data_IF_157240886253
#
_entry.id   IF_157240886253
#
_cell.length_a   1.000
_cell.length_b   1.000
_cell.length_c   1.000
_cell.angle_alpha   90.00
_cell.angle_beta   90.00
_cell.angle_gamma   90.00
#
_symmetry.space_group_name_H-M   'P 1'
#
loop_
_entity.id
_entity.type
_entity.pdbx_description
1 polymer ?
#
# COMPACT_ATOMS: atom_id res chain seq x y z
N UNK A 1 8.17 -11.77 10.32
CA UNK A 1 7.09 -11.69 8.88
C UNK A 1 6.56 -10.16 8.68
N UNK A 2 6.05 -9.94 9.27
CA UNK A 2 5.18 -8.71 9.36
C UNK A 2 5.83 -7.40 9.07
N UNK A 3 6.71 -7.27 9.42
CA UNK A 3 8.00 -5.86 9.16
C UNK A 3 8.38 -6.14 7.41
N UNK A 4 8.75 -7.13 7.14
CA UNK A 4 9.48 -7.36 5.79
C UNK A 4 8.09 -6.68 4.69
N UNK A 5 7.31 -7.79 5.15
CA UNK A 5 6.11 -6.53 4.16
C UNK A 5 5.61 -5.83 4.06
N UNK A 6 5.78 -4.92 5.02
CA UNK A 6 5.31 -3.76 5.03
C UNK A 6 6.78 -2.43 4.57
N UNK A 7 7.97 -3.59 4.49
CA UNK A 7 9.22 -2.92 4.17
C UNK A 7 9.32 -3.20 2.33
N UNK A 8 8.60 -4.56 1.97
CA UNK A 8 8.38 -4.81 1.14
C UNK A 8 7.61 -3.76 0.22
N UNK A 9 6.32 -3.53 0.69
CA UNK A 9 5.46 -2.55 0.15
C UNK A 9 5.75 -1.19 0.45
N UNK A 10 6.54 -0.75 0.95
CA UNK A 10 6.96 0.78 1.18
C UNK A 10 7.90 0.56 0.03
N UNK A 11 9.32 -0.21 -0.16
CA UNK A 11 10.03 -0.30 -1.25
C UNK A 11 9.40 -0.01 -2.73
N UNK A 12 8.18 -0.85 -3.07
CA UNK A 12 7.43 -1.01 -4.49
C UNK A 12 6.86 0.19 -4.24
N UNK A 13 6.46 0.87 -3.64
CA UNK A 13 5.76 2.35 -3.53
C UNK A 13 6.58 3.59 -3.79
N UNK A 14 8.13 3.02 -3.37
CA UNK A 14 9.14 3.99 -3.70
C UNK A 14 9.25 3.95 -4.95
N UNK A 15 9.56 2.56 -5.42
CA UNK A 15 10.07 2.22 -6.90
C UNK A 15 9.14 3.18 -8.33
N UNK A 16 7.32 2.77 -7.60
CA UNK A 16 6.53 4.02 -7.97
C UNK A 16 6.90 5.07 -8.28
N UNK A 17 7.54 6.03 -7.64
CA UNK A 17 8.06 7.59 -7.41
C UNK A 17 9.12 7.60 -8.95
N UNK A 18 9.86 6.83 -9.08
CA UNK A 18 10.13 6.59 -10.36
C UNK A 18 9.67 6.79 -12.00
N UNK A 19 9.68 7.44 -12.80
CA UNK A 19 8.66 7.83 -14.36
C UNK A 19 9.40 6.54 -14.69
N UNK A 20 8.72 5.13 -14.32
CA UNK A 20 8.20 4.37 -15.03
C UNK A 20 7.53 4.01 -16.39
N UNK A 21 7.82 3.53 -17.42
CA UNK A 21 6.54 3.46 -18.22
C UNK A 21 5.73 2.91 -17.93
N UNK A 22 4.26 3.51 -18.43
CA UNK A 22 2.89 3.29 -18.21
C UNK A 22 2.33 1.66 -17.77
N UNK A 23 2.93 0.82 -18.31
CA UNK A 23 3.28 -1.05 -17.71
C UNK A 23 3.45 -1.13 -16.74
N UNK A 24 4.13 -0.12 -16.17
CA UNK A 24 5.04 -1.14 -15.18
C UNK A 24 3.89 -0.05 -13.55
N UNK A 25 3.30 1.15 -13.92
CA UNK A 25 2.70 1.24 -12.97
C UNK A 25 1.35 0.39 -12.91
N UNK A 26 0.65 -0.53 -13.93
CA UNK A 26 -0.36 -1.16 -13.95
C UNK A 26 0.36 -2.50 -12.79
N UNK A 27 1.72 -3.28 -13.34
CA UNK A 27 1.90 -4.01 -12.30
C UNK A 27 2.14 -3.80 -11.10
N UNK A 28 2.78 -2.41 -10.87
CA UNK A 28 3.13 -2.03 -9.16
C UNK A 28 1.45 -1.92 -8.36
N UNK A 29 0.69 -1.78 -9.25
CA UNK A 29 -0.71 -1.57 -8.55
C UNK A 29 -1.01 -3.01 -8.26
N UNK A 30 -1.37 -3.63 -9.44
CA UNK A 30 -1.19 -5.43 -9.10
C UNK A 30 -0.76 -5.68 -7.61
N UNK A 31 0.63 -5.64 -7.46
CA UNK A 31 1.36 -6.10 -6.15
C UNK A 31 0.88 -5.38 -5.33
N UNK A 32 0.79 -3.88 -5.33
CA UNK A 32 -0.08 -3.31 -4.22
C UNK A 32 -1.44 -3.77 -4.05
N UNK A 33 -2.39 -4.14 -4.68
CA UNK A 33 -3.54 -4.48 -4.19
C UNK A 33 -3.45 -5.69 -3.36
N UNK A 34 -2.21 -7.07 -3.99
CA UNK A 34 -2.61 -7.90 -3.52
C UNK A 34 -1.63 -8.32 -2.10
N UNK A 35 -0.85 -6.89 -1.89
CA UNK A 35 -0.23 -6.98 -0.76
C UNK A 35 -1.02 -6.44 0.67
N UNK A 36 -1.89 -5.02 0.23
CA UNK A 36 -3.15 -4.45 1.12
C UNK A 36 -4.36 -5.47 1.31
N UNK A 37 -4.59 -6.24 0.29
CA UNK A 37 -5.48 -7.60 0.73
C UNK A 37 -4.81 -8.46 1.67
N UNK A 38 -3.76 -9.13 1.92
CA UNK A 38 -3.49 -9.71 2.03
C UNK A 38 -2.93 -9.11 3.96
N UNK A 39 -2.52 -7.75 4.16
CA UNK A 39 -2.67 -7.20 5.22
C UNK A 39 -3.86 -6.77 5.64
N UNK A 40 -4.80 -6.49 5.36
CA UNK A 40 -6.43 -6.35 5.45
C UNK A 40 -6.62 -7.80 6.26
N UNK A 41 -6.79 -9.01 5.80
CA UNK A 41 -6.76 -9.98 6.29
C UNK A 41 -5.90 -10.73 7.80
N UNK A 42 -4.31 -10.70 7.92
CA UNK A 42 -4.07 -10.20 9.12
C UNK A 42 -4.44 -9.44 9.61
N UNK A 43 -4.67 -8.35 9.96
CA UNK A 43 -5.65 -7.16 10.41
C UNK A 43 -6.91 -7.46 11.01
N UNK A 44 -8.02 -8.19 10.07
CA UNK A 44 -8.55 -8.43 11.03
C UNK A 44 -8.92 -9.79 11.60
N UNK A 45 -7.53 -10.39 11.12
CA UNK A 45 -7.12 -12.32 11.93
C UNK A 45 -6.93 -11.48 13.36
N UNK A 46 -6.06 -10.00 13.38
CA UNK A 46 -5.30 -9.95 14.70
C UNK A 46 -6.66 -9.12 15.48
N UNK A 47 -8.20 -9.45 15.12
CA UNK A 47 -9.64 -8.50 15.66
C UNK A 47 -8.87 -6.98 15.78
N UNK A 48 -7.83 -6.43 14.65
CA UNK A 48 -7.67 -5.09 14.26
C UNK A 48 -8.59 -4.57 13.65
N UNK A 49 -10.39 -4.53 13.86
CA UNK A 49 -11.35 -4.31 12.21
C UNK A 49 -10.91 -2.63 11.87
N UNK A 50 -10.73 -1.95 12.47
CA UNK A 50 -10.25 -0.61 12.24
C UNK A 50 -9.70 -0.47 11.16
N UNK A 51 -7.86 -1.10 11.29
CA UNK A 51 -7.05 -0.99 10.28
C UNK A 51 -7.49 -2.34 9.11
N UNK A 52 -7.90 -3.45 9.64
CA UNK A 52 -8.48 -4.09 8.22
C UNK A 52 -9.27 -3.69 7.58
N UNK A 53 -9.94 -2.68 7.70
CA UNK A 53 -11.35 -2.11 6.57
C UNK A 53 -10.03 -1.01 6.10
N UNK A 54 -9.40 -0.21 6.93
CA UNK A 54 -8.36 0.79 6.27
C UNK A 54 -7.86 -0.05 5.11
N UNK A 55 -6.55 -1.13 5.56
CA UNK A 55 -6.27 -1.69 4.61
C UNK A 55 -6.73 -2.25 2.91
N UNK A 56 -8.23 -2.90 3.07
CA UNK A 56 -9.06 -3.44 2.46
C UNK A 56 -9.66 -2.12 1.21
N UNK A 57 -9.98 -1.13 1.93
CA UNK A 57 -10.15 0.31 0.71
C UNK A 57 -8.63 0.95 0.61
N UNK A 58 -8.05 0.53 0.76
CA UNK A 58 -6.72 0.77 0.08
C UNK A 58 -6.60 -0.20 -1.39
N UNK A 59 -6.77 -1.60 -0.78
CA UNK A 59 -6.88 -2.76 -1.65
C UNK A 59 -7.88 -2.53 -2.93
N UNK A 60 -8.61 -1.59 -2.84
CA UNK A 60 -9.58 -1.90 -4.07
C UNK A 60 -9.40 0.08 -4.27
N UNK A 61 -8.66 0.56 -3.24
CA UNK A 61 -8.74 2.08 -4.36
C UNK A 61 -7.51 1.50 -5.50
N UNK A 62 -6.43 1.16 -5.23
CA UNK A 62 -5.29 0.27 -5.76
C UNK A 62 -5.49 -0.64 -6.65
N UNK A 63 -6.75 -1.35 -7.07
CA UNK A 63 -7.23 -2.45 -7.66
C UNK A 63 -6.92 -2.10 -9.18
N UNK A 64 -6.42 -3.18 -10.09
CA UNK A 64 -6.42 -3.18 -11.19
C UNK A 64 -7.30 -4.04 -12.27
N UNK A 65 -8.72 -4.05 -11.51
CA UNK A 65 -9.79 -4.10 -12.51
C UNK A 65 -10.57 -3.02 -12.66
N UNK A 66 -10.66 -2.06 -12.28
CA UNK A 66 -10.97 -0.95 -12.47
C UNK A 66 -10.06 0.47 -13.00
N UNK A 67 -10.49 0.23 -14.40
CA UNK A 67 -9.42 1.69 -14.57
C UNK A 67 -9.99 3.12 -14.05
N UNK A 68 -9.71 3.48 -12.92
CA UNK A 68 -9.72 5.02 -12.03
C UNK A 68 -8.85 5.66 -12.90
N UNK A 69 -9.05 6.44 -14.05
CA UNK A 69 -8.84 7.82 -14.55
C UNK A 69 -8.66 8.57 -13.59
N UNK A 70 -7.86 8.76 -12.09
CA UNK A 70 -7.33 10.20 -11.65
C UNK A 70 -6.36 10.38 -12.57
N UNK A 71 -6.18 11.49 -12.87
CA UNK A 71 -5.36 12.56 -13.80
C UNK A 71 -3.43 11.94 -12.79
N UNK A 72 -2.71 11.59 -13.51
CA UNK A 72 -1.23 11.82 -12.98
C UNK A 72 -0.82 12.17 -11.60
N UNK A 73 -1.17 13.24 -11.31
CA UNK A 73 -0.84 14.02 -10.60
C UNK A 73 -1.90 13.79 -9.80
N UNK A 74 -2.85 13.31 -9.77
CA UNK A 74 -4.04 12.71 -8.02
C UNK A 74 -3.35 11.47 -7.49
N UNK A 75 -2.94 10.61 -8.67
CA UNK A 75 -2.21 9.61 -8.56
C UNK A 75 -0.96 9.67 -7.97
N UNK A 76 -0.01 10.73 -8.42
CA UNK A 76 1.12 10.72 -7.48
C UNK A 76 1.14 11.17 -5.94
N UNK A 77 -0.35 12.17 -5.77
CA UNK A 77 -0.51 12.51 -4.07
C UNK A 77 -0.70 11.19 -3.87
N UNK A 78 -2.18 10.43 -4.51
CA UNK A 78 -2.61 9.62 -3.32
C UNK A 78 -1.36 8.26 -3.08
N UNK A 79 -0.27 8.41 -3.79
CA UNK A 79 0.77 7.36 -3.76
C UNK A 79 1.51 7.94 -2.91
N UNK A 80 1.81 9.41 -2.55
CA UNK A 80 3.24 10.09 -1.70
C UNK A 80 2.29 9.97 -0.10
N UNK A 81 0.91 10.17 -0.10
CA UNK A 81 0.00 9.88 1.12
C UNK A 81 0.02 8.31 1.68
N UNK A 82 -0.20 7.76 0.69
CA UNK A 82 0.10 5.88 1.33
C UNK A 82 1.26 5.89 1.76
N UNK A 83 2.40 5.71 0.68
CA UNK A 83 3.66 5.96 1.11
C UNK A 83 4.71 6.26 2.61
N UNK A 84 3.81 7.54 2.89
CA UNK A 84 4.18 8.18 4.48
C UNK A 84 3.03 7.20 5.57
N UNK A 85 2.02 7.08 5.30
CA UNK A 85 1.12 6.28 6.46
C UNK A 85 2.13 4.84 6.81
N UNK A 86 2.52 4.15 5.68
CA UNK A 86 3.17 3.18 5.62
C UNK A 86 4.50 2.98 5.87
N UNK A 87 5.29 4.38 6.27
CA UNK A 87 6.08 4.46 6.90
C UNK A 87 5.97 5.14 8.67
N UNK A 88 5.29 5.66 8.53
CA UNK A 88 4.61 5.91 9.82
C UNK A 88 4.36 4.64 11.00
N UNK A 89 3.71 3.30 9.87
CA UNK A 89 3.42 2.14 10.29
C UNK A 89 4.53 1.51 10.81
N UNK A 90 5.51 1.65 9.77
CA UNK A 90 6.78 0.93 10.36
C UNK A 90 7.69 1.14 11.00
N UNK A 91 7.59 2.62 11.41
CA UNK A 91 8.52 3.26 12.68
C UNK A 91 7.90 3.16 13.84
N UNK A 92 6.89 3.31 13.96
CA UNK A 92 5.35 2.70 15.33
C UNK A 92 5.49 1.13 15.51
N UNK A 93 6.24 0.39 14.42
CA UNK A 93 6.03 -0.62 14.60
C UNK A 93 7.66 -1.35 15.45
N UNK A 94 8.76 -0.30 14.58
CA UNK A 94 9.87 -0.83 14.88
C UNK A 94 9.88 -0.07 16.94
N UNK A 95 9.41 1.04 17.27
CA UNK A 95 9.15 1.72 18.57
C UNK A 95 8.31 0.97 19.45
N UNK A 96 7.73 -0.20 19.02
CA UNK A 96 7.13 -0.97 20.06
C UNK A 96 8.14 -2.29 20.35
N UNK A 97 8.86 -1.79 19.97
CA UNK A 97 9.95 -3.39 20.17
C UNK A 97 10.73 -2.82 21.37
N UNK A 98 10.83 -2.24 21.64
CA UNK A 98 11.72 -1.44 23.32
C UNK A 98 10.41 -1.77 24.80
#
# INVERSE_FOLDING_TARGET
MKALLKLAIAVLLLVCLADLPYGFYEIVRFAACAAFAYLSYDYFKQRRDFWGIVFAALALLFQPFFKISLGRTLWNAVDIIVALALFYLIIRAIGKRK
#
